data_IF_108825804324
#
_entry.id   IF_108825804324
#
_cell.length_a   1.000
_cell.length_b   1.000
_cell.length_c   1.000
_cell.angle_alpha   90.00
_cell.angle_beta   90.00
_cell.angle_gamma   90.00
#
_symmetry.space_group_name_H-M   'P 1'
#
loop_
_entity.id
_entity.type
_entity.pdbx_description
1 polymer ?
#
# COMPACT_ATOMS: atom_id res chain seq x y z
N UNK A 1 0.30 -26.35 -30.23
CA UNK A 1 0.45 -25.71 -28.96
C UNK A 1 0.22 -24.56 -28.91
N UNK A 2 -0.89 -23.91 -28.55
CA UNK A 2 -0.96 -22.72 -28.49
C UNK A 2 -0.36 -21.34 -27.27
N UNK A 3 1.00 -20.65 -27.84
CA UNK A 3 1.08 -19.89 -27.08
C UNK A 3 0.14 -18.51 -26.66
N UNK A 4 -0.02 -18.69 -25.69
CA UNK A 4 -0.60 -16.93 -24.80
C UNK A 4 -0.22 -16.48 -24.07
N UNK A 5 0.31 -15.28 -24.45
CA UNK A 5 1.75 -14.40 -23.60
C UNK A 5 1.08 -13.56 -22.89
N UNK A 6 1.44 -14.01 -21.39
CA UNK A 6 0.26 -13.02 -20.28
C UNK A 6 1.79 -12.36 -19.66
N UNK A 7 1.38 -11.05 -19.85
CA UNK A 7 2.64 -10.09 -19.40
C UNK A 7 2.43 -9.53 -17.80
N UNK A 8 3.52 -9.98 -16.75
CA UNK A 8 3.28 -9.72 -15.75
C UNK A 8 3.57 -8.85 -15.10
N UNK A 9 3.59 -7.41 -14.90
CA UNK A 9 4.64 -6.40 -15.10
C UNK A 9 4.57 -6.08 -13.17
N UNK A 10 5.63 -6.59 -12.27
CA UNK A 10 6.18 -6.08 -11.06
C UNK A 10 6.80 -4.76 -11.04
N UNK A 11 6.04 -4.05 -10.81
CA UNK A 11 6.84 -2.42 -10.77
C UNK A 11 7.44 -2.95 -8.85
N UNK A 12 8.54 -2.93 -8.96
CA UNK A 12 9.36 -2.79 -8.05
C UNK A 12 9.61 -1.22 -7.60
N UNK A 13 9.11 -0.32 -7.02
CA UNK A 13 9.95 0.28 -6.41
C UNK A 13 11.00 0.36 -6.29
N UNK A 14 12.46 0.54 -7.06
CA UNK A 14 13.71 1.34 -7.11
C UNK A 14 14.14 2.33 -7.02
N UNK A 15 13.86 2.85 -5.85
CA UNK A 15 14.53 4.36 -5.81
C UNK A 15 16.12 4.59 -6.35
N UNK A 16 16.17 4.70 -7.58
CA UNK A 16 17.40 5.45 -8.18
C UNK A 16 17.51 6.66 -8.02
N UNK A 17 18.64 6.88 -6.87
CA UNK A 17 19.04 8.32 -6.61
C UNK A 17 19.51 8.86 -7.72
N UNK A 18 19.25 9.82 -8.80
CA UNK A 18 20.01 10.69 -9.31
C UNK A 18 20.20 11.90 -9.09
N UNK A 19 20.80 12.27 -8.09
CA UNK A 19 21.66 13.67 -7.64
C UNK A 19 21.55 14.26 -9.13
N UNK A 20 20.91 15.52 -9.29
CA UNK A 20 20.89 16.89 -10.06
C UNK A 20 20.83 17.71 -9.52
N UNK A 21 22.44 19.38 -9.11
CA UNK A 21 22.31 20.05 -8.50
C UNK A 21 21.47 20.86 -10.12
N UNK A 22 20.70 22.14 -9.58
CA UNK A 22 20.02 23.13 -10.40
C UNK A 22 19.59 24.25 -9.41
N UNK A 23 19.55 24.82 -9.17
CA UNK A 23 19.08 26.35 -8.31
C UNK A 23 18.26 26.72 -9.29
N UNK A 24 16.93 27.53 -9.08
CA UNK A 24 16.24 28.05 -9.50
C UNK A 24 15.86 28.72 -8.15
N UNK A 25 15.72 30.04 -7.89
CA UNK A 25 15.24 30.82 -6.99
C UNK A 25 14.09 31.61 -7.86
N UNK A 26 12.54 31.40 -7.64
CA UNK A 26 11.49 31.81 -7.69
C UNK A 26 10.43 31.63 -6.60
N UNK A 27 10.64 33.47 -5.80
CA UNK A 27 9.84 33.88 -4.84
C UNK A 27 8.04 32.97 -5.17
N UNK A 28 7.52 32.77 -4.11
CA UNK A 28 5.81 33.18 -4.22
C UNK A 28 5.29 34.18 -2.89
N UNK A 29 5.10 35.31 -2.43
CA UNK A 29 4.77 35.67 -1.88
C UNK A 29 3.98 35.22 -0.80
N UNK A 30 4.45 35.32 0.58
CA UNK A 30 3.50 34.81 1.37
C UNK A 30 2.79 35.95 2.12
N UNK A 31 0.84 35.79 1.38
CA UNK A 31 -0.17 36.77 1.68
C UNK A 31 -0.31 36.25 3.89
N UNK A 32 0.50 36.68 4.53
CA UNK A 32 0.61 37.10 5.68
C UNK A 32 -1.08 37.49 5.94
N UNK A 33 -2.12 36.51 6.48
CA UNK A 33 -3.28 36.44 6.92
C UNK A 33 -2.76 36.80 8.67
N UNK A 34 -2.33 37.85 8.90
CA UNK A 34 -2.29 37.97 10.67
C UNK A 34 -3.62 38.36 11.18
N UNK A 35 -3.94 37.37 11.97
CA UNK A 35 -5.24 37.35 12.83
C UNK A 35 -5.68 35.69 13.62
N UNK A 36 -4.97 35.31 14.16
CA UNK A 36 -4.98 33.98 14.91
C UNK A 36 -4.60 34.12 16.42
N UNK A 37 -5.06 34.07 17.32
CA UNK A 37 -5.17 34.09 18.11
C UNK A 37 -3.88 33.38 19.01
N UNK A 38 -3.31 33.85 20.04
CA UNK A 38 -2.01 33.38 20.75
C UNK A 38 -1.86 31.72 21.44
N UNK A 39 -3.03 31.23 21.52
CA UNK A 39 -3.45 29.76 22.14
C UNK A 39 -2.95 28.74 20.65
N UNK A 40 -3.37 29.20 19.87
CA UNK A 40 -3.12 28.34 18.49
C UNK A 40 -1.89 28.18 18.19
N UNK A 41 -0.98 28.93 18.65
CA UNK A 41 0.65 28.88 18.10
C UNK A 41 1.56 27.73 18.45
N UNK A 42 0.78 26.90 19.81
CA UNK A 42 1.46 26.02 20.35
C UNK A 42 1.14 24.59 19.99
N UNK A 43 -0.27 24.02 19.60
CA UNK A 43 -0.47 23.40 18.99
C UNK A 43 -0.07 22.42 18.20
N UNK A 44 0.41 21.66 17.94
CA UNK A 44 0.63 20.50 16.63
C UNK A 44 -0.36 20.37 15.84
N UNK A 45 0.32 20.78 14.73
CA UNK A 45 -0.75 20.83 13.44
C UNK A 45 0.28 19.69 12.42
N UNK A 46 -0.62 19.14 11.51
CA UNK A 46 -0.13 18.47 10.21
C UNK A 46 0.02 18.70 9.08
N UNK A 47 0.39 18.41 8.23
CA UNK A 47 1.00 18.54 6.79
C UNK A 47 1.17 17.69 6.10
N UNK A 48 0.54 16.97 4.89
CA UNK A 48 1.01 15.93 4.00
C UNK A 48 1.85 16.56 3.02
N UNK A 49 3.31 15.93 2.62
CA UNK A 49 3.32 16.27 1.24
C UNK A 49 3.41 15.34 0.27
N UNK A 50 2.84 16.10 -0.84
CA UNK A 50 2.71 15.22 -1.91
C UNK A 50 3.70 14.62 -2.74
N UNK A 51 3.96 12.97 -2.75
CA UNK A 51 4.40 12.74 -3.92
C UNK A 51 4.30 13.00 -5.52
N UNK A 52 5.36 13.31 -6.00
CA UNK A 52 5.45 13.48 -7.47
C UNK A 52 4.88 12.47 -8.48
N UNK A 53 5.15 11.25 -7.62
CA UNK A 53 4.69 10.20 -8.62
C UNK A 53 3.60 9.26 -8.31
N UNK A 54 2.63 9.83 -9.70
CA UNK A 54 1.20 8.79 -9.48
C UNK A 54 1.95 8.03 -10.14
N UNK A 55 1.38 6.71 -9.46
CA UNK A 55 1.58 5.37 -10.27
C UNK A 55 -0.41 5.15 -11.14
N UNK A 56 -1.02 4.59 -11.76
CA UNK A 56 -1.59 4.68 -12.83
C UNK A 56 -2.77 3.54 -12.00
N UNK A 57 -2.62 3.28 -11.04
CA UNK A 57 -3.89 2.21 -10.50
C UNK A 57 -4.27 2.86 -9.10
N UNK A 58 -5.37 2.47 -9.12
CA UNK A 58 -6.44 3.34 -7.78
C UNK A 58 -5.44 3.04 -6.30
N UNK A 59 -4.02 3.18 -6.62
CA UNK A 59 -3.71 3.52 -4.93
C UNK A 59 -3.54 4.69 -4.27
N UNK A 60 -3.58 4.67 -3.14
CA UNK A 60 -3.94 6.16 -2.08
C UNK A 60 -3.01 7.06 -3.17
N UNK A 61 -3.61 8.18 -3.39
CA UNK A 61 -3.33 9.24 -4.02
C UNK A 61 -3.29 10.41 -3.33
N UNK A 62 -2.12 11.48 -3.50
CA UNK A 62 -2.38 12.49 -2.49
C UNK A 62 -4.15 13.22 -2.53
N UNK A 63 -4.77 13.01 -4.19
CA UNK A 63 -5.81 13.54 -4.48
C UNK A 63 -7.09 12.91 -3.65
N UNK A 64 -6.96 11.31 -3.30
CA UNK A 64 -8.06 10.31 -2.64
C UNK A 64 -7.53 10.54 -1.70
N UNK A 65 -6.26 10.76 -0.67
CA UNK A 65 -5.65 10.43 0.61
C UNK A 65 -6.94 11.55 1.71
N UNK A 66 -6.90 12.38 0.72
CA UNK A 66 -7.75 13.77 1.84
C UNK A 66 -9.41 13.35 2.18
N UNK A 67 -9.63 11.88 1.37
CA UNK A 67 -11.14 11.55 1.27
C UNK A 67 -10.87 10.47 2.47
N UNK A 68 -9.74 9.88 2.72
CA UNK A 68 -9.19 9.16 4.09
C UNK A 68 -8.64 10.02 5.66
N UNK A 69 -8.42 8.86 6.26
CA UNK A 69 -8.06 9.33 7.64
C UNK A 69 -6.82 8.84 8.01
N UNK A 70 -6.14 9.62 8.62
CA UNK A 70 -4.81 8.85 8.86
C UNK A 70 -4.81 9.01 10.57
N UNK A 71 -4.11 7.79 11.28
CA UNK A 71 -3.70 7.96 12.60
C UNK A 71 -2.39 8.40 13.01
N UNK A 72 -2.31 8.70 13.79
CA UNK A 72 -0.64 9.52 14.20
C UNK A 72 -0.60 8.88 15.64
N UNK A 73 1.02 8.35 15.79
CA UNK A 73 0.92 8.37 16.96
C UNK A 73 2.69 9.01 17.47
N UNK A 74 2.60 9.59 18.99
CA UNK A 74 3.85 10.26 18.89
C UNK A 74 4.76 9.73 19.97
N UNK A 75 5.62 10.54 20.20
CA UNK A 75 6.85 9.42 21.50
C UNK A 75 8.05 10.21 21.80
N UNK A 76 8.09 10.68 22.69
CA UNK A 76 9.73 11.43 23.17
C UNK A 76 10.88 10.66 23.02
N UNK A 77 12.21 10.94 22.85
CA UNK A 77 13.20 10.07 22.87
C UNK A 77 13.65 9.08 24.11
N UNK A 78 13.50 9.11 24.69
CA UNK A 78 12.88 7.44 25.44
C UNK A 78 11.92 6.61 25.36
N UNK A 79 11.32 7.02 24.39
CA UNK A 79 10.00 5.78 24.16
C UNK A 79 8.63 6.33 24.76
N UNK A 80 8.67 6.86 25.70
CA UNK A 80 7.27 7.07 26.34
C UNK A 80 6.22 7.61 25.16
N UNK A 81 5.09 7.53 25.31
CA UNK A 81 3.95 7.56 24.87
C UNK A 81 3.39 8.93 25.13
N UNK A 82 3.25 9.96 23.97
CA UNK A 82 3.09 11.39 24.17
C UNK A 82 1.28 11.52 23.75
N UNK A 83 1.21 10.87 21.88
CA UNK A 83 0.05 11.27 21.21
C UNK A 83 -0.48 9.81 21.10
N UNK A 84 -1.60 9.65 21.03
CA UNK A 84 -2.11 8.41 20.66
C UNK A 84 -1.54 7.20 21.42
N UNK A 85 -2.83 6.13 22.12
CA UNK A 85 -2.87 4.96 22.97
C UNK A 85 -2.04 3.54 22.20
N UNK A 86 -1.25 3.34 23.75
CA UNK A 86 -0.54 2.00 23.03
C UNK A 86 -0.82 1.38 24.35
N UNK A 87 -2.05 0.50 24.04
CA UNK A 87 -1.99 -0.73 25.12
C UNK A 87 -1.89 -1.56 24.56
N UNK A 88 -1.82 -3.13 25.60
CA UNK A 88 -1.56 -4.17 25.48
C UNK A 88 -2.63 -5.46 24.86
N UNK A 89 -3.50 -4.40 25.13
CA UNK A 89 -5.03 -5.43 24.63
C UNK A 89 -5.37 -5.06 23.10
N UNK A 90 -4.03 -4.63 22.15
CA UNK A 90 -4.70 -4.79 20.74
C UNK A 90 -5.67 -3.37 20.14
N UNK A 91 -6.38 -2.51 21.32
CA UNK A 91 -6.85 -1.47 20.73
C UNK A 91 -5.71 -0.01 20.46
N UNK A 92 -5.34 -0.16 19.56
CA UNK A 92 -4.25 1.15 19.24
C UNK A 92 -5.41 2.72 18.93
N UNK A 93 -5.62 2.94 19.47
CA UNK A 93 -6.18 4.54 19.24
C UNK A 93 -4.93 5.13 18.97
N UNK A 94 -4.62 5.59 17.70
CA UNK A 94 -4.21 6.31 17.27
C UNK A 94 -4.95 7.77 17.19
N UNK A 95 -3.95 9.07 17.43
CA UNK A 95 -4.87 10.23 17.20
C UNK A 95 -4.84 10.18 15.70
N UNK A 96 -6.70 10.54 15.71
CA UNK A 96 -7.43 10.57 14.20
C UNK A 96 -7.09 12.30 13.47
N UNK A 97 -6.87 11.99 12.59
CA UNK A 97 -6.13 13.05 11.54
C UNK A 97 -7.14 13.35 9.87
N UNK A 98 -7.96 13.76 9.75
CA UNK A 98 -8.86 14.00 9.19
C UNK A 98 -8.04 15.29 7.83
N UNK A 99 -9.01 15.54 6.85
CA UNK A 99 -8.78 16.68 5.60
C UNK A 99 -9.88 17.67 5.53
N UNK A 100 -10.13 18.75 6.77
CA UNK A 100 -11.66 19.22 6.69
C UNK A 100 -11.17 20.95 6.38
N UNK A 101 -12.20 21.56 5.92
CA UNK A 101 -11.71 23.00 5.18
C UNK A 101 -10.20 23.83 5.18
N UNK A 102 -9.75 22.52 4.20
CA UNK A 102 -8.66 22.94 3.47
C UNK A 102 -7.72 22.20 3.92
N UNK A 103 -7.54 22.03 5.15
CA UNK A 103 -6.18 21.25 5.70
C UNK A 103 -6.31 20.30 6.70
N UNK A 104 -5.02 19.70 7.17
CA UNK A 104 -4.91 18.42 8.13
C UNK A 104 -5.26 18.80 9.37
N UNK A 105 -6.50 18.00 9.83
CA UNK A 105 -6.85 18.70 11.47
C UNK A 105 -7.36 17.62 12.06
N UNK A 106 -6.64 17.57 13.71
CA UNK A 106 -7.67 16.87 14.30
C UNK A 106 -8.99 16.56 13.77
N UNK A 107 -9.39 15.23 14.45
CA UNK A 107 -11.01 14.94 14.10
C UNK A 107 -11.56 15.32 15.29
N UNK A 108 -11.38 14.60 16.28
CA UNK A 108 -11.77 14.92 17.56
C UNK A 108 -10.97 16.43 18.20
N UNK A 109 -11.54 17.31 18.36
CA UNK A 109 -10.90 18.56 19.03
C UNK A 109 -10.24 18.37 20.60
N UNK A 110 -11.19 17.26 21.75
CA UNK A 110 -10.26 17.00 22.52
C UNK A 110 -8.88 16.29 22.46
N UNK A 111 -8.39 15.93 21.26
CA UNK A 111 -7.22 15.10 20.71
C UNK A 111 -6.15 16.01 20.78
N UNK A 112 -6.56 17.59 20.59
CA UNK A 112 -6.07 18.55 20.13
C UNK A 112 -4.09 18.67 21.25
N UNK A 113 -2.79 18.25 20.85
CA UNK A 113 -2.09 18.24 21.57
C UNK A 113 -1.23 19.44 21.84
N UNK A 114 -0.47 20.01 22.09
CA UNK A 114 0.48 21.02 22.32
C UNK A 114 1.92 20.65 22.33
N UNK A 115 2.80 21.38 21.57
CA UNK A 115 4.60 21.13 21.82
C UNK A 115 5.07 21.15 23.15
N UNK A 116 5.40 19.69 23.51
CA UNK A 116 6.67 20.00 24.96
C UNK A 116 7.70 20.60 24.38
N UNK A 117 8.28 20.82 25.40
CA UNK A 117 9.84 21.36 25.34
C UNK A 117 10.87 20.76 24.82
N UNK A 118 10.94 18.78 24.64
CA UNK A 118 11.11 18.13 24.09
C UNK A 118 11.18 17.90 22.44
N UNK A 119 11.75 17.15 21.83
CA UNK A 119 11.87 16.21 20.53
C UNK A 119 10.68 15.48 20.59
N UNK A 120 10.03 15.60 19.93
CA UNK A 120 8.74 14.45 19.46
C UNK A 120 9.10 13.44 18.46
N UNK A 121 8.95 12.08 18.17
CA UNK A 121 9.03 11.16 17.24
C UNK A 121 7.42 11.14 16.89
N UNK A 122 7.13 11.25 14.98
CA UNK A 122 5.95 11.01 15.18
C UNK A 122 6.10 9.53 13.73
N UNK A 123 4.96 8.73 14.15
CA UNK A 123 4.19 7.72 13.36
C UNK A 123 2.39 8.25 12.85
N UNK A 124 2.66 8.00 11.29
CA UNK A 124 1.13 8.03 10.60
C UNK A 124 1.24 6.97 10.03
N UNK A 125 -0.35 6.52 10.05
CA UNK A 125 -0.82 5.26 9.33
C UNK A 125 -1.46 5.21 8.45
N UNK A 126 -1.97 5.06 7.63
CA UNK A 126 -3.53 5.19 6.82
C UNK A 126 -3.70 3.70 6.01
N UNK A 127 -5.06 3.37 5.95
CA UNK A 127 -6.01 3.94 6.32
C UNK A 127 -5.92 4.18 8.15
N UNK A 128 -6.81 4.94 9.08
CA UNK A 128 -6.65 5.65 9.99
C UNK A 128 -7.26 4.47 10.69
N UNK A 129 -7.96 4.20 11.19
CA UNK A 129 -9.32 3.84 12.45
C UNK A 129 -9.84 2.89 11.29
N UNK A 130 -9.50 1.05 11.25
CA UNK A 130 -10.22 0.25 10.67
C UNK A 130 -11.25 -0.13 11.91
N UNK A 131 -12.34 -0.48 11.11
CA UNK A 131 -13.90 -1.26 11.51
C UNK A 131 -13.32 -2.60 12.59
N UNK A 132 -13.67 -3.28 13.18
CA UNK A 132 -13.48 -4.65 13.86
C UNK A 132 -12.95 -5.58 13.04
N UNK A 133 -14.17 -5.51 12.05
CA UNK A 133 -14.11 -6.84 10.70
C UNK A 133 -12.61 -6.64 9.83
N UNK A 134 -11.79 -5.07 10.47
CA UNK A 134 -10.47 -4.81 9.61
C UNK A 134 -9.61 -5.19 10.43
N UNK A 135 -9.47 -5.26 11.22
CA UNK A 135 -8.63 -5.52 12.36
C UNK A 135 -7.66 -7.05 11.92
N UNK A 136 -8.90 -7.64 12.06
CA UNK A 136 -8.33 -9.25 11.49
C UNK A 136 -6.87 -9.32 10.36
N UNK A 137 -7.49 -8.55 9.16
CA UNK A 137 -6.52 -8.19 8.33
C UNK A 137 -5.36 -7.62 8.04
N UNK A 138 -5.71 -6.23 8.81
CA UNK A 138 -4.47 -4.97 9.10
C UNK A 138 -4.44 -4.56 10.43
N UNK A 139 -3.45 -4.57 10.63
CA UNK A 139 -3.39 -3.82 12.50
C UNK A 139 -1.94 -3.55 12.54
N UNK A 140 -1.50 -2.11 12.98
CA UNK A 140 -0.06 -1.84 13.48
C UNK A 140 -0.01 -1.79 14.72
N UNK A 141 1.13 -2.30 15.43
CA UNK A 141 1.89 -2.10 16.53
C UNK A 141 3.20 -1.22 16.87
N UNK A 142 2.53 -0.21 17.69
CA UNK A 142 2.97 1.16 17.60
C UNK A 142 3.64 1.24 19.02
N UNK A 143 4.97 1.07 19.29
CA UNK A 143 5.41 1.04 20.59
C UNK A 143 6.81 2.05 20.22
N UNK A 144 7.20 2.46 21.58
CA UNK A 144 8.57 3.88 21.54
C UNK A 144 9.66 3.44 20.86
N UNK A 145 9.69 1.90 20.76
CA UNK A 145 10.94 1.91 19.81
C UNK A 145 10.77 1.19 18.54
N UNK A 146 9.65 0.62 18.46
CA UNK A 146 9.41 -0.56 17.27
C UNK A 146 8.16 -0.13 16.70
N UNK A 147 7.76 0.48 15.63
CA UNK A 147 6.89 0.24 14.57
C UNK A 147 6.56 -1.02 13.60
N UNK A 148 5.38 -1.54 13.74
CA UNK A 148 5.34 -2.87 12.67
C UNK A 148 3.87 -2.63 12.50
N UNK A 149 3.52 -3.38 11.10
CA UNK A 149 2.25 -3.35 10.30
C UNK A 149 1.95 -4.30 9.82
N UNK A 150 0.67 -5.41 11.10
CA UNK A 150 0.76 -6.84 10.20
C UNK A 150 -0.42 -6.75 9.94
N UNK A 151 0.03 -7.02 8.45
CA UNK A 151 -0.96 -7.07 6.90
C UNK A 151 -1.55 -9.09 7.12
N UNK A 152 -2.92 -9.18 6.26
CA UNK A 152 -3.43 -10.13 5.39
C UNK A 152 -3.68 -9.83 4.37
N UNK A 153 -3.63 -10.09 3.53
CA UNK A 153 -4.51 -10.13 2.02
C UNK A 153 -5.75 -10.82 2.08
N UNK A 154 -6.73 -10.13 1.69
CA UNK A 154 -7.59 -10.59 1.55
C UNK A 154 -8.19 -11.64 0.25
N UNK A 155 -8.47 -12.14 0.25
CA UNK A 155 -8.52 -13.18 -1.08
C UNK A 155 -10.45 -13.01 -1.23
N UNK A 156 -10.78 -12.77 -1.75
CA UNK A 156 -12.19 -12.51 -2.42
C UNK A 156 -12.99 -14.02 -2.23
N UNK A 157 -12.67 -14.70 -1.32
CA UNK A 157 -13.57 -16.11 -0.80
C UNK A 157 -14.75 -15.70 0.07
N UNK A 158 -15.68 -15.21 -1.04
CA UNK A 158 -17.23 -15.53 -0.37
C UNK A 158 -18.25 -14.10 -0.35
N UNK A 159 -18.00 -13.15 -0.24
CA UNK A 159 -18.57 -11.95 0.22
C UNK A 159 -18.27 -10.93 -0.36
N UNK A 160 -17.67 -10.53 -1.52
CA UNK A 160 -18.32 -9.53 -2.48
C UNK A 160 -18.01 -7.99 -1.92
N UNK A 161 -17.18 -8.07 -1.07
CA UNK A 161 -16.89 -6.45 -0.36
C UNK A 161 -16.08 -6.00 0.13
N UNK A 162 -14.84 -6.79 0.41
CA UNK A 162 -13.71 -6.41 0.78
C UNK A 162 -12.44 -6.30 -0.06
N UNK A 163 -12.34 -4.92 -0.18
CA UNK A 163 -11.27 -4.13 -1.11
C UNK A 163 -9.83 -4.27 -0.05
N UNK A 164 -8.77 -5.14 -1.04
CA UNK A 164 -7.39 -5.02 -0.16
C UNK A 164 -6.79 -3.31 -0.07
N UNK A 165 -6.68 -2.59 0.71
CA UNK A 165 -6.42 -1.53 1.41
C UNK A 165 -4.96 -1.46 1.18
N UNK A 166 -4.74 -0.12 0.48
CA UNK A 166 -3.33 0.45 -0.04
C UNK A 166 -2.68 0.95 1.67
N UNK A 167 -2.06 0.16 2.06
CA UNK A 167 -1.58 0.93 3.42
C UNK A 167 -0.63 1.54 3.20
N UNK A 168 -0.15 2.43 3.99
CA UNK A 168 0.97 3.87 3.91
C UNK A 168 1.08 3.58 5.40
N UNK A 169 2.42 4.52 5.43
CA UNK A 169 3.07 4.87 6.62
C UNK A 169 4.28 6.18 6.30
N UNK A 170 3.89 7.15 7.64
CA UNK A 170 4.94 7.73 7.89
C UNK A 170 5.52 8.06 8.76
N UNK A 171 6.90 8.60 8.82
CA UNK A 171 8.03 8.84 10.11
C UNK A 171 7.81 10.40 9.93
N UNK A 172 8.03 11.01 11.00
CA UNK A 172 8.95 12.40 10.99
C UNK A 172 9.46 12.61 12.60
N UNK A 173 10.85 12.64 12.52
CA UNK A 173 11.75 12.17 13.22
C UNK A 173 12.41 13.51 14.00
N UNK A 174 12.52 13.31 15.41
CA UNK A 174 13.08 14.85 16.09
C UNK A 174 12.73 15.97 15.97
N UNK A 175 11.23 16.23 15.84
CA UNK A 175 10.02 17.11 15.29
C UNK A 175 10.00 17.98 16.58
N UNK A 176 10.32 19.27 16.79
CA UNK A 176 9.94 20.08 18.00
C UNK A 176 9.06 21.23 17.44
N UNK A 177 8.92 22.56 17.87
CA UNK A 177 7.81 23.33 17.87
C UNK A 177 8.50 24.84 16.74
N UNK A 178 9.47 24.45 16.70
CA UNK A 178 10.32 25.19 15.56
C UNK A 178 10.22 24.66 14.41
N UNK A 179 10.24 23.09 14.27
CA UNK A 179 9.94 22.58 13.27
C UNK A 179 8.78 22.50 11.98
N UNK A 180 9.17 23.33 10.91
CA UNK A 180 8.39 23.36 9.92
C UNK A 180 6.92 24.38 10.31
N UNK A 181 7.33 25.18 11.57
CA UNK A 181 6.05 26.00 11.72
C UNK A 181 5.31 25.60 12.96
N UNK A 182 5.48 24.79 13.58
CA UNK A 182 4.67 23.85 14.49
C UNK A 182 4.00 22.87 13.75
N UNK A 183 4.38 22.56 12.64
CA UNK A 183 3.37 21.49 11.86
C UNK A 183 4.25 20.46 11.76
N UNK A 184 4.32 19.06 11.72
CA UNK A 184 4.51 18.02 11.24
C UNK A 184 4.24 17.60 10.09
N UNK A 185 5.36 17.13 9.07
CA UNK A 185 4.99 16.96 7.54
C UNK A 185 5.58 15.24 7.44
N UNK A 186 4.51 15.43 7.24
CA UNK A 186 4.07 13.59 6.69
C UNK A 186 4.23 13.16 4.99
N UNK A 187 5.01 12.21 4.55
CA UNK A 187 5.64 11.72 3.10
C UNK A 187 4.86 10.27 3.32
N UNK A 188 3.76 10.12 2.93
CA UNK A 188 3.41 8.62 2.82
C UNK A 188 4.01 7.53 1.97
N UNK A 189 4.52 6.49 2.65
CA UNK A 189 4.82 5.53 1.36
C UNK A 189 3.92 4.39 1.34
N UNK A 190 3.70 3.60 1.21
CA UNK A 190 3.19 2.20 0.66
C UNK A 190 4.22 1.28 0.71
N UNK A 191 3.28 -0.02 1.47
CA UNK A 191 3.82 -0.84 2.03
C UNK A 191 3.56 -2.34 1.11
N UNK A 192 2.86 -2.44 0.10
CA UNK A 192 2.28 -3.18 -0.76
C UNK A 192 2.50 -2.89 -1.91
N UNK A 193 2.99 -3.92 -2.87
CA UNK A 193 3.36 -4.25 -4.47
C UNK A 193 1.86 -3.92 -4.69
N UNK A 194 2.21 -3.48 -6.41
CA UNK A 194 0.85 -3.42 -7.31
C UNK A 194 0.84 -4.30 -7.71
N UNK A 195 0.40 -5.68 -8.21
CA UNK A 195 0.66 -6.03 -9.53
C UNK A 195 -0.83 -5.95 -10.44
N UNK A 196 -0.37 -5.49 -11.85
CA UNK A 196 -1.10 -5.61 -13.20
C UNK A 196 -1.25 -6.15 -14.04
N UNK A 197 -2.16 -7.24 -13.99
CA UNK A 197 -2.03 -8.21 -15.35
C UNK A 197 -3.16 -7.16 -16.81
N UNK A 198 -2.06 -7.76 -17.48
CA UNK A 198 -2.33 -7.30 -19.48
C UNK A 198 -2.21 -8.56 -20.01
N UNK A 199 -3.04 -9.02 -20.80
CA UNK A 199 -3.16 -10.02 -21.93
C UNK A 199 -2.98 -9.33 -23.46
N UNK A 200 -2.45 -10.43 -24.27
CA UNK A 200 -2.69 -10.22 -25.75
C UNK A 200 -2.68 -11.16 -26.23
N UNK A 201 -3.45 -11.40 -27.96
CA UNK A 201 -2.88 -12.87 -28.00
C UNK A 201 -1.73 -12.69 -29.23
N UNK A 202 -1.61 -14.48 -29.37
CA UNK A 202 -0.23 -13.87 -30.73
C UNK A 202 -1.00 -13.65 -31.94
N UNK A 203 -1.78 -13.78 -32.07
CA UNK A 203 -2.29 -13.97 -33.61
C UNK A 203 -3.55 -12.76 -33.57
N UNK A 204 -3.17 -12.06 -34.89
CA UNK A 204 -4.54 -11.32 -35.31
C UNK A 204 -5.76 -11.88 -35.21
N UNK A 205 -6.02 -13.02 -35.77
CA UNK A 205 -7.35 -13.77 -35.26
C UNK A 205 -7.93 -14.94 -34.54
N UNK A 206 -7.03 -14.67 -33.83
CA UNK A 206 -6.92 -15.09 -32.55
C UNK A 206 -8.23 -14.63 -31.36
N UNK A 207 -8.67 -15.02 -30.21
CA UNK A 207 -9.98 -14.40 -29.66
C UNK A 207 -9.89 -15.30 -28.27
N UNK A 208 -9.50 -14.45 -26.93
CA UNK A 208 -9.94 -15.30 -26.00
C UNK A 208 -10.77 -14.95 -25.23
N UNK A 209 -11.28 -15.46 -24.65
CA UNK A 209 -12.70 -14.71 -23.69
C UNK A 209 -12.39 -15.67 -22.41
N UNK A 210 -11.58 -14.43 -20.94
CA UNK A 210 -10.65 -15.21 -19.92
C UNK A 210 -12.12 -14.84 -19.25
N UNK A 211 -12.02 -16.05 -18.45
CA UNK A 211 -12.91 -16.29 -17.17
C UNK A 211 -12.64 -15.86 -15.85
N UNK A 212 -11.91 -16.64 -15.33
CA UNK A 212 -10.93 -16.41 -14.16
C UNK A 212 -9.77 -16.47 -14.22
N UNK A 213 -8.47 -16.04 -13.12
CA UNK A 213 -7.22 -15.99 -13.25
C UNK A 213 -7.43 -16.36 -11.79
N UNK A 214 -6.15 -17.02 -11.52
CA UNK A 214 -5.81 -17.02 -9.94
C UNK A 214 -4.09 -16.98 -10.15
N UNK A 215 -3.63 -16.40 -9.40
CA UNK A 215 -2.41 -16.75 -8.62
C UNK A 215 -1.84 -17.71 -7.58
N UNK A 216 -0.90 -18.45 -7.56
CA UNK A 216 -0.90 -19.56 -6.37
C UNK A 216 0.44 -19.71 -5.81
N UNK A 217 0.59 -19.90 -4.58
CA UNK A 217 1.94 -20.48 -4.03
C UNK A 217 2.53 -19.12 -3.98
N UNK A 218 1.87 -17.67 -3.82
CA UNK A 218 2.09 -16.62 -2.87
C UNK A 218 2.47 -16.53 -1.42
N UNK A 219 2.93 -15.84 -1.00
CA UNK A 219 2.61 -15.15 0.69
C UNK A 219 1.52 -14.00 0.64
N UNK A 220 0.34 -13.99 1.55
CA UNK A 220 -0.62 -13.04 1.61
C UNK A 220 -0.29 -12.71 3.03
N UNK A 221 0.57 -12.89 4.38
CA UNK A 221 0.20 -12.56 5.33
C UNK A 221 2.00 -12.34 5.73
N UNK A 222 1.97 -11.51 6.54
CA UNK A 222 3.38 -10.86 6.99
C UNK A 222 3.47 -9.49 7.84
N UNK A 223 4.62 -9.29 8.16
CA UNK A 223 4.52 -8.13 9.56
C UNK A 223 5.71 -7.14 8.65
N UNK A 224 5.55 -6.09 8.53
CA UNK A 224 5.76 -4.62 8.49
C UNK A 224 6.59 -4.44 9.41
N UNK A 225 7.85 -3.84 9.41
CA UNK A 225 9.08 -3.43 10.75
C UNK A 225 9.15 -2.26 9.46
N UNK A 226 9.00 -0.75 10.24
CA UNK A 226 8.96 0.26 9.66
C UNK A 226 10.52 0.58 9.93
N UNK A 227 11.65 1.43 9.04
CA UNK A 227 12.66 1.38 9.32
C UNK A 227 12.45 3.18 10.74
N UNK A 228 14.26 2.79 10.82
CA UNK A 228 14.51 3.74 12.19
C UNK A 228 14.26 4.86 11.57
N UNK A 229 14.21 5.32 10.55
CA UNK A 229 14.73 6.67 9.70
C UNK A 229 13.20 6.82 8.88
N UNK A 230 13.32 8.32 8.84
CA UNK A 230 12.34 8.58 7.80
C UNK A 230 12.19 8.07 6.11
N UNK A 231 13.69 8.64 5.50
CA UNK A 231 13.65 8.27 4.59
C UNK A 231 14.43 6.95 4.46
N UNK A 232 14.62 5.71 5.26
CA UNK A 232 15.20 4.35 5.25
C UNK A 232 13.70 3.60 4.61
N UNK A 233 14.19 2.17 4.58
CA UNK A 233 13.37 1.18 3.93
C UNK A 233 13.03 0.35 4.85
N UNK A 234 11.80 0.30 5.34
CA UNK A 234 11.12 -0.71 6.19
C UNK A 234 11.37 -2.02 5.52
N UNK A 235 11.34 -3.82 6.40
CA UNK A 235 11.41 -4.53 6.06
C UNK A 235 9.94 -5.41 6.20
N UNK A 236 9.89 -6.44 5.39
CA UNK A 236 8.87 -7.56 5.75
C UNK A 236 9.19 -8.77 6.40
N UNK A 237 8.69 -9.49 7.59
CA UNK A 237 8.99 -10.36 7.66
C UNK A 237 7.73 -11.62 7.10
N UNK A 238 7.60 -12.28 6.41
CA UNK A 238 6.45 -13.22 6.46
C UNK A 238 6.78 -14.72 6.89
N UNK A 239 5.66 -15.76 7.09
CA UNK A 239 5.23 -17.09 7.34
C UNK A 239 5.67 -17.55 5.88
N UNK A 240 6.67 -18.62 6.44
CA UNK A 240 6.34 -19.73 5.34
C UNK A 240 5.35 -20.09 5.12
N UNK A 241 5.14 -20.15 3.45
CA UNK A 241 4.02 -21.19 2.72
C UNK A 241 4.19 -22.55 3.52
N UNK A 242 3.11 -22.15 4.68
CA UNK A 242 2.26 -23.63 5.21
C UNK A 242 1.85 -24.57 4.59
N UNK A 243 1.01 -23.98 3.40
CA UNK A 243 -0.33 -24.16 2.15
C UNK A 243 -0.21 -23.97 1.48
N UNK A 244 -0.60 -24.37 0.27
CA UNK A 244 -0.57 -23.99 -0.88
C UNK A 244 -1.86 -22.94 -1.49
N UNK A 245 -1.65 -21.47 -1.57
CA UNK A 245 -2.41 -20.51 -1.23
C UNK A 245 -2.97 -20.15 -2.90
N UNK A 246 -3.77 -19.76 -3.18
CA UNK A 246 -4.23 -19.31 -4.36
C UNK A 246 -5.30 -18.07 -4.08
N UNK A 247 -4.55 -17.03 -4.92
CA UNK A 247 -5.48 -15.94 -5.06
C UNK A 247 -6.23 -15.42 -6.23
N UNK A 248 -7.63 -15.14 -5.79
CA UNK A 248 -8.06 -15.07 -7.05
C UNK A 248 -8.16 -13.39 -7.79
N UNK A 249 -7.34 -13.24 -8.73
CA UNK A 249 -7.50 -11.99 -9.75
C UNK A 249 -8.56 -11.43 -10.60
N UNK A 250 -9.44 -12.22 -10.98
CA UNK A 250 -10.39 -11.98 -11.89
C UNK A 250 -11.29 -13.50 -11.45
N UNK A 251 -12.40 -13.20 -11.36
CA UNK A 251 -13.34 -14.31 -11.03
C UNK A 251 -14.80 -13.91 -11.65
N UNK A 252 -15.28 -15.15 -12.36
CA UNK A 252 -16.79 -15.08 -13.08
C UNK A 252 -16.83 -13.62 -13.88
N UNK A 253 -15.93 -13.34 -14.63
CA UNK A 253 -15.88 -12.18 -15.81
C UNK A 253 -15.87 -12.50 -17.40
N UNK A 254 -16.14 -12.06 -18.02
CA UNK A 254 -16.07 -12.03 -19.58
C UNK A 254 -15.12 -10.97 -20.08
N UNK A 255 -13.81 -11.52 -19.87
CA UNK A 255 -12.97 -10.14 -20.80
C UNK A 255 -12.29 -10.80 -21.93
N UNK A 256 -12.78 -10.02 -22.77
CA UNK A 256 -12.42 -10.57 -24.22
C UNK A 256 -10.94 -9.80 -24.89
N UNK A 257 -10.26 -10.64 -25.06
CA UNK A 257 -8.73 -10.16 -25.38
C UNK A 257 -8.47 -10.85 -27.01
N UNK A 258 -8.17 -10.19 -27.92
CA UNK A 258 -8.43 -9.75 -29.36
C UNK A 258 -7.46 -9.12 -30.04
N UNK A 259 -6.68 -9.91 -31.31
CA UNK A 259 -5.21 -8.91 -32.14
C UNK A 259 -4.22 -9.26 -31.59
N UNK A 260 -3.16 -9.00 -31.90
CA UNK A 260 -2.10 -9.21 -30.86
C UNK A 260 -1.25 -8.03 -30.77
N UNK A 261 -1.92 -6.50 -30.82
CA UNK A 261 -1.05 -5.29 -31.31
C UNK A 261 -0.96 -4.50 -29.78
N UNK A 262 -1.53 -4.72 -29.28
CA UNK A 262 -1.97 -3.68 -27.73
C UNK A 262 -2.61 -4.71 -26.86
N UNK A 263 -1.67 -5.00 -25.60
CA UNK A 263 -2.34 -5.56 -24.44
C UNK A 263 -3.50 -5.13 -23.68
N UNK A 264 -4.32 -5.81 -23.52
CA UNK A 264 -5.51 -5.32 -22.97
C UNK A 264 -5.26 -5.76 -21.55
N UNK A 265 -5.66 -4.75 -20.43
CA UNK A 265 -5.62 -4.65 -19.26
C UNK A 265 -6.85 -5.72 -18.77
N UNK A 266 -6.61 -6.41 -18.14
CA UNK A 266 -7.44 -7.83 -17.79
C UNK A 266 -7.61 -7.19 -15.60
N UNK A 267 -6.86 -6.71 -15.48
CA UNK A 267 -6.74 -6.24 -13.90
C UNK A 267 -8.09 -6.01 -13.99
N UNK A 268 -8.71 -6.13 -12.97
CA UNK A 268 -10.21 -6.02 -12.85
C UNK A 268 -10.35 -4.05 -11.95
N UNK A 269 -11.23 -3.52 -11.47
CA UNK A 269 -11.34 -2.08 -11.41
C UNK A 269 -10.39 -1.58 -9.78
N UNK A 270 -10.14 -3.20 -8.98
CA UNK A 270 -9.37 -3.08 -7.99
C UNK A 270 -8.30 -3.91 -8.28
N UNK A 271 -6.87 -3.08 -8.69
CA UNK A 271 -5.64 -3.38 -8.31
C UNK A 271 -5.23 -4.73 -7.65
N UNK A 272 -4.77 -6.07 -8.09
CA UNK A 272 -4.16 -6.72 -6.88
C UNK A 272 -3.15 -5.66 -6.24
N UNK A 273 -3.50 -5.76 -5.03
CA UNK A 273 -2.32 -5.55 -3.50
C UNK A 273 -1.65 -6.54 -3.09
N UNK A 274 -0.27 -6.77 -3.00
CA UNK A 274 0.12 -7.68 -2.40
C UNK A 274 1.51 -7.19 -1.46
N UNK A 275 1.47 -8.14 -0.44
CA UNK A 275 3.39 -8.48 0.09
C UNK A 275 3.98 -8.32 -1.03
N UNK A 276 5.03 -7.34 -0.50
CA UNK A 276 6.54 -7.36 -1.57
C UNK A 276 7.00 -8.68 -1.45
N UNK A 277 7.37 -9.46 -2.04
CA UNK A 277 8.03 -11.03 -2.16
C UNK A 277 8.67 -11.11 -3.48
N UNK A 278 9.81 -12.58 -2.96
CA UNK A 278 10.56 -13.11 -4.32
C UNK A 278 9.75 -14.46 -4.47
N UNK A 279 9.18 -14.58 -5.56
CA UNK A 279 8.58 -15.46 -6.19
C UNK A 279 9.43 -17.04 -6.59
N UNK A 280 9.46 -18.30 -6.65
CA UNK A 280 9.94 -18.56 -6.87
C UNK A 280 8.83 -19.20 -8.17
N UNK A 281 9.46 -19.31 -9.42
CA UNK A 281 8.58 -19.72 -10.65
C UNK A 281 8.56 -21.25 -10.60
N UNK A 282 7.46 -21.21 -11.02
CA UNK A 282 7.08 -23.10 -11.75
C UNK A 282 7.90 -23.42 -12.44
N UNK A 283 9.03 -24.71 -12.26
CA UNK A 283 9.69 -25.45 -13.46
C UNK A 283 9.11 -26.58 -13.72
N UNK A 284 8.48 -26.59 -14.94
CA UNK A 284 7.98 -27.92 -15.24
C UNK A 284 8.94 -29.22 -15.74
N UNK A 285 9.68 -29.84 -14.61
CA UNK A 285 10.29 -30.83 -14.86
C UNK A 285 9.68 -31.86 -13.41
N UNK A 286 10.38 -33.10 -13.51
CA UNK A 286 10.22 -33.79 -13.00
C UNK A 286 9.16 -34.19 -11.96
N UNK A 287 8.96 -34.24 -10.65
CA UNK A 287 7.77 -33.90 -10.24
C UNK A 287 6.91 -32.69 -9.80
N UNK A 288 7.34 -31.91 -10.76
CA UNK A 288 6.64 -30.39 -10.86
C UNK A 288 5.92 -30.25 -12.16
N UNK A 289 5.59 -31.49 -12.61
CA UNK A 289 5.20 -31.49 -14.02
C UNK A 289 3.81 -31.21 -14.02
N UNK A 290 3.43 -31.78 -13.08
CA UNK A 290 2.02 -31.40 -12.56
C UNK A 290 1.37 -30.35 -11.34
N UNK A 291 0.48 -29.70 -11.37
CA UNK A 291 -0.07 -28.80 -10.11
C UNK A 291 0.25 -29.07 -9.02
N UNK A 292 0.23 -30.29 -8.66
CA UNK A 292 0.53 -30.68 -7.63
C UNK A 292 1.51 -30.58 -6.95
N UNK A 293 2.22 -31.26 -8.07
CA UNK A 293 4.16 -31.07 -7.96
C UNK A 293 4.37 -29.51 -7.76
N UNK A 294 4.09 -28.27 -8.45
CA UNK A 294 4.41 -27.41 -8.52
C UNK A 294 3.65 -26.67 -6.77
N UNK A 295 2.34 -27.17 -6.51
CA UNK A 295 2.11 -26.56 -4.70
C UNK A 295 3.28 -27.45 -4.08
N UNK A 296 3.39 -29.12 -4.15
CA UNK A 296 4.20 -29.51 -2.89
C UNK A 296 5.48 -28.50 -2.94
N UNK A 297 5.66 -28.49 -4.52
CA UNK A 297 7.65 -27.44 -3.99
C UNK A 297 7.24 -25.44 -3.86
N UNK A 298 6.46 -25.42 -3.40
CA UNK A 298 5.55 -24.22 -3.20
C UNK A 298 5.66 -23.46 -4.86
N UNK A 299 6.02 -23.70 -5.65
CA UNK A 299 6.18 -23.02 -7.07
C UNK A 299 5.24 -22.14 -7.72
N UNK A 300 4.90 -20.99 -7.48
CA UNK A 300 4.30 -19.63 -7.95
C UNK A 300 4.28 -20.21 -9.65
N UNK A 301 2.51 -20.35 -9.55
CA UNK A 301 1.70 -20.05 -11.10
C UNK A 301 0.87 -19.39 -11.56
N UNK A 302 0.48 -19.10 -12.46
CA UNK A 302 -1.33 -18.52 -13.24
C UNK A 302 -2.20 -20.14 -13.12
N UNK A 303 -3.35 -19.62 -12.93
CA UNK A 303 -4.37 -20.72 -12.89
C UNK A 303 -4.81 -19.92 -13.84
N UNK A 304 -5.25 -19.92 -15.41
CA UNK A 304 -5.93 -19.09 -16.06
C UNK A 304 -7.63 -20.15 -17.03
N UNK A 305 -8.58 -19.65 -16.60
CA UNK A 305 -10.28 -20.65 -17.16
C UNK A 305 -10.36 -19.82 -18.43
N UNK A 306 -9.92 -19.55 -18.96
CA UNK A 306 -10.45 -19.12 -20.60
C UNK A 306 -11.38 -20.25 -22.02
N UNK A 307 -11.97 -19.09 -22.72
CA UNK A 307 -12.30 -20.27 -23.82
C UNK A 307 -11.63 -19.43 -25.37
N UNK A 308 -10.43 -19.68 -26.32
CA UNK A 308 -9.66 -19.62 -27.50
C UNK A 308 -10.80 -19.99 -28.10
N UNK A 309 -10.60 -18.98 -29.33
CA UNK A 309 -11.38 -18.68 -30.65
C UNK A 309 -10.29 -18.69 -31.45
N UNK A 310 -10.07 -19.70 -33.12
CA UNK A 310 -9.25 -19.12 -33.75
C UNK A 310 -10.29 -19.03 -35.03
N UNK A 311 -10.36 -17.89 -35.86
CA UNK A 311 -10.44 -18.26 -37.02
C UNK A 311 -9.65 -18.07 -37.80
N UNK A 312 -10.23 -18.98 -39.50
CA UNK A 312 -9.63 -19.10 -40.58
C UNK A 312 -8.25 -20.78 -40.30
N UNK A 313 -8.18 -21.29 -39.47
CA UNK A 313 -7.86 -22.74 -39.45
C UNK A 313 -8.83 -23.62 -39.97
N UNK A 314 -8.28 -24.47 -41.10
CA UNK A 314 -9.40 -25.26 -41.66
C UNK A 314 -8.25 -26.06 -41.76
#
# INVERSE_FOLDING_TARGET
MYQFDLFLFMKKSTVMLWAIFGALLMGCSDEEIANVETSSRNAIGFNVLSNAAETRATPTTNTNLKNTDFDVFAFTADGTAFMGKVDTDFEHDGVKIVYKDGKWDYDDANDLRYWPSEALDFYAFNPGTVSEDMSAFYRWEASGTSQKISYTCIDEYGAGTYANYDVMYAIAKDQTKDSNNGKVKFKFKHILSQVVFKAKTQYANMRVDIRDIKIHNIRFSGVFTLPAAADGTGSWSSPDLTFPHAFTVVKDKSITVEGNTIATDISTSSPMLNIPQELTAWTVSGASKTKKGADDAKQCYLEISCKIQQSGVY
#
